data_IF_604904165410
#
_entry.id   IF_604904165410
#
_cell.length_a   1.000
_cell.length_b   1.000
_cell.length_c   1.000
_cell.angle_alpha   90.00
_cell.angle_beta   90.00
_cell.angle_gamma   90.00
#
_symmetry.space_group_name_H-M   'P 1'
#
loop_
_entity.id
_entity.type
_entity.pdbx_description
1 polymer ?
#
# COMPACT_ATOMS: atom_id res chain seq x y z
N UNK A 1 -50.97 -57.62 -129.51
CA UNK A 1 -49.53 -56.79 -129.56
C UNK A 1 -49.21 -57.23 -128.24
N UNK A 2 -48.44 -58.02 -128.45
CA UNK A 2 -48.01 -58.01 -126.30
C UNK A 2 -46.60 -58.96 -126.72
N UNK A 3 -45.49 -58.02 -126.67
CA UNK A 3 -44.33 -58.92 -126.54
C UNK A 3 -43.74 -59.15 -125.39
N UNK A 4 -44.11 -60.67 -125.14
CA UNK A 4 -43.12 -61.34 -124.11
C UNK A 4 -41.92 -62.29 -124.17
N UNK A 5 -41.35 -60.80 -123.24
CA UNK A 5 -39.87 -61.09 -123.34
C UNK A 5 -39.50 -62.12 -122.81
N UNK A 6 -38.53 -63.47 -123.19
CA UNK A 6 -38.57 -64.37 -122.85
C UNK A 6 -36.88 -64.01 -122.30
N UNK A 7 -36.87 -63.66 -121.20
CA UNK A 7 -35.27 -63.79 -120.27
C UNK A 7 -34.79 -64.59 -120.08
N UNK A 8 -33.55 -64.80 -120.36
CA UNK A 8 -32.78 -66.01 -120.63
C UNK A 8 -32.56 -66.07 -118.84
N UNK A 9 -32.09 -67.91 -118.42
CA UNK A 9 -32.25 -67.90 -116.91
C UNK A 9 -31.34 -67.38 -116.77
N UNK A 10 -30.22 -67.61 -117.32
CA UNK A 10 -28.82 -66.53 -116.96
C UNK A 10 -29.04 -65.31 -116.70
N UNK A 11 -30.01 -64.52 -117.21
CA UNK A 11 -30.07 -63.08 -116.71
C UNK A 11 -30.89 -62.91 -115.63
N UNK A 12 -31.73 -64.04 -114.99
CA UNK A 12 -32.34 -64.22 -113.99
C UNK A 12 -31.97 -64.45 -112.34
N UNK A 13 -31.15 -65.49 -112.51
CA UNK A 13 -30.13 -65.46 -111.87
C UNK A 13 -28.90 -64.62 -111.40
N UNK A 14 -28.62 -63.62 -112.78
CA UNK A 14 -27.85 -62.57 -111.86
C UNK A 14 -28.12 -61.19 -111.51
N UNK A 15 -29.31 -61.57 -111.56
CA UNK A 15 -30.29 -60.17 -111.16
C UNK A 15 -30.70 -60.63 -109.60
N UNK A 16 -30.95 -61.96 -109.52
CA UNK A 16 -31.07 -62.65 -107.73
C UNK A 16 -29.62 -62.41 -107.49
N UNK A 17 -28.87 -62.36 -108.25
CA UNK A 17 -26.97 -62.67 -107.19
C UNK A 17 -26.97 -61.14 -106.93
N UNK A 18 -27.30 -60.36 -108.35
CA UNK A 18 -27.19 -58.43 -107.64
C UNK A 18 -28.14 -58.39 -106.73
N UNK A 19 -29.30 -58.67 -106.49
CA UNK A 19 -30.19 -58.73 -105.29
C UNK A 19 -29.64 -58.83 -103.85
N UNK A 20 -28.52 -60.06 -104.09
CA UNK A 20 -28.24 -60.50 -102.93
C UNK A 20 -27.53 -59.45 -102.52
N UNK A 21 -26.08 -59.58 -103.39
CA UNK A 21 -24.99 -58.50 -103.11
C UNK A 21 -25.79 -57.89 -103.06
N UNK A 22 -26.81 -56.82 -103.09
CA UNK A 22 -26.92 -55.27 -103.01
C UNK A 22 -27.80 -55.08 -101.77
N UNK A 23 -28.77 -56.22 -101.09
CA UNK A 23 -28.80 -56.57 -99.44
C UNK A 23 -27.84 -56.56 -98.53
N UNK A 24 -26.77 -57.46 -99.01
CA UNK A 24 -25.38 -57.39 -98.05
C UNK A 24 -25.01 -56.60 -97.82
N UNK A 25 -24.71 -55.27 -99.10
CA UNK A 25 -23.91 -54.26 -99.16
C UNK A 25 -24.91 -53.37 -98.06
N UNK A 26 -26.19 -53.50 -97.99
CA UNK A 26 -27.01 -52.33 -97.95
C UNK A 26 -26.91 -52.66 -96.58
N UNK A 27 -26.86 -54.34 -95.64
CA UNK A 27 -27.52 -54.70 -94.63
C UNK A 27 -25.85 -54.59 -94.11
N UNK A 28 -24.56 -54.28 -94.48
CA UNK A 28 -23.72 -54.00 -94.06
C UNK A 28 -22.85 -52.86 -94.23
N UNK A 29 -23.75 -51.87 -95.12
CA UNK A 29 -23.88 -50.14 -94.59
C UNK A 29 -24.23 -49.63 -93.29
N UNK A 30 -25.24 -50.51 -93.43
CA UNK A 30 -26.35 -50.02 -91.92
C UNK A 30 -25.91 -50.62 -90.83
N UNK A 31 -25.44 -51.45 -90.50
CA UNK A 31 -24.42 -51.92 -89.26
C UNK A 31 -23.34 -51.44 -88.88
N UNK A 32 -22.77 -51.03 -90.11
CA UNK A 32 -21.38 -50.06 -89.55
C UNK A 32 -21.79 -48.89 -89.32
N UNK A 33 -22.81 -48.43 -89.75
CA UNK A 33 -23.43 -46.68 -89.42
C UNK A 33 -23.79 -47.15 -88.28
N UNK A 34 -24.71 -48.33 -87.46
CA UNK A 34 -25.04 -48.00 -86.34
C UNK A 34 -24.16 -48.46 -85.64
N UNK A 35 -22.97 -49.37 -85.60
CA UNK A 35 -21.89 -49.73 -85.01
C UNK A 35 -21.23 -48.31 -84.71
N UNK A 36 -20.95 -47.54 -86.24
CA UNK A 36 -20.13 -45.97 -85.54
C UNK A 36 -20.72 -45.07 -84.76
N UNK A 37 -22.31 -45.06 -85.00
CA UNK A 37 -23.09 -43.98 -84.05
C UNK A 37 -22.65 -44.62 -82.23
N UNK A 38 -22.77 -46.30 -82.29
CA UNK A 38 -22.56 -46.77 -80.92
C UNK A 38 -21.46 -46.47 -80.50
N UNK A 39 -20.32 -46.62 -81.31
CA UNK A 39 -19.14 -46.17 -80.97
C UNK A 39 -18.40 -44.88 -80.66
N UNK A 40 -19.50 -43.96 -81.08
CA UNK A 40 -19.20 -42.41 -81.58
C UNK A 40 -20.27 -41.76 -79.92
N UNK A 41 -21.15 -42.49 -79.47
CA UNK A 41 -21.45 -42.24 -78.36
C UNK A 41 -21.38 -42.40 -76.82
N UNK A 42 -20.46 -43.91 -76.67
CA UNK A 42 -19.66 -44.39 -75.92
C UNK A 42 -18.26 -44.08 -75.93
N UNK A 43 -17.65 -43.57 -76.86
CA UNK A 43 -16.80 -42.68 -76.96
C UNK A 43 -16.88 -41.21 -76.13
N UNK A 44 -17.82 -40.55 -76.71
CA UNK A 44 -18.00 -39.40 -75.98
C UNK A 44 -18.36 -39.41 -74.44
N UNK A 45 -19.39 -40.89 -73.50
CA UNK A 45 -19.20 -40.96 -72.19
C UNK A 45 -18.10 -41.10 -72.08
N UNK A 46 -17.14 -41.87 -72.79
CA UNK A 46 -16.13 -42.41 -72.06
C UNK A 46 -14.72 -41.54 -71.86
N UNK A 47 -15.09 -39.98 -72.90
CA UNK A 47 -14.24 -38.81 -72.37
C UNK A 47 -14.75 -38.00 -71.59
N UNK A 48 -16.51 -37.77 -71.58
CA UNK A 48 -16.73 -37.25 -70.26
C UNK A 48 -16.79 -37.93 -68.75
N UNK A 49 -16.69 -38.98 -68.91
CA UNK A 49 -16.40 -39.90 -67.48
C UNK A 49 -14.69 -39.82 -67.55
N UNK A 50 -13.85 -39.60 -68.08
CA UNK A 50 -12.16 -39.61 -68.04
C UNK A 50 -12.18 -37.78 -67.21
N UNK A 51 -13.07 -37.28 -68.24
CA UNK A 51 -12.91 -35.83 -67.64
C UNK A 51 -13.05 -35.14 -66.23
N UNK A 52 -14.52 -36.33 -65.55
CA UNK A 52 -15.25 -36.58 -64.47
C UNK A 52 -13.80 -36.62 -63.43
N UNK A 53 -13.19 -37.57 -64.32
CA UNK A 53 -12.12 -38.35 -63.02
C UNK A 53 -11.04 -37.40 -62.65
N UNK A 54 -10.03 -36.47 -63.94
CA UNK A 54 -9.47 -35.61 -63.49
C UNK A 54 -9.66 -34.75 -62.74
N UNK A 55 -10.86 -34.10 -62.73
CA UNK A 55 -11.35 -33.15 -62.06
C UNK A 55 -11.86 -33.15 -60.58
N UNK A 56 -12.11 -34.91 -60.35
CA UNK A 56 -12.21 -35.30 -58.54
C UNK A 56 -10.37 -35.51 -58.58
N UNK A 57 -9.76 -35.84 -59.37
CA UNK A 57 -8.27 -36.53 -59.11
C UNK A 57 -7.65 -34.84 -58.36
N UNK A 58 -8.11 -33.84 -58.95
CA UNK A 58 -7.59 -32.30 -59.28
C UNK A 58 -7.97 -31.89 -57.56
N UNK A 59 -9.93 -31.77 -57.56
CA UNK A 59 -9.95 -31.77 -56.18
C UNK A 59 -9.49 -32.62 -54.90
N UNK A 60 -9.04 -33.74 -55.24
CA UNK A 60 -8.76 -34.60 -53.90
C UNK A 60 -7.42 -33.99 -53.56
N UNK A 61 -6.29 -33.53 -54.70
CA UNK A 61 -5.17 -33.04 -54.38
C UNK A 61 -5.61 -31.89 -53.80
N UNK A 62 -6.03 -31.10 -54.18
CA UNK A 62 -6.30 -29.53 -53.47
C UNK A 62 -7.11 -29.82 -51.65
N UNK A 63 -7.39 -30.73 -51.79
CA UNK A 63 -8.66 -31.02 -50.39
C UNK A 63 -6.74 -31.77 -49.68
N UNK A 64 -6.03 -32.37 -50.21
CA UNK A 64 -5.23 -33.18 -49.06
C UNK A 64 -4.16 -31.60 -49.14
N UNK A 65 -4.09 -30.93 -49.75
CA UNK A 65 -2.70 -29.93 -49.67
C UNK A 65 -3.71 -29.16 -48.31
N UNK A 66 -4.98 -28.81 -48.61
CA UNK A 66 -5.37 -28.21 -47.55
C UNK A 66 -5.60 -28.49 -45.95
N UNK A 67 -6.06 -30.12 -45.59
CA UNK A 67 -5.81 -30.72 -44.86
C UNK A 67 -3.92 -30.67 -44.28
N UNK A 68 -2.79 -30.51 -44.93
CA UNK A 68 -1.70 -30.32 -44.75
C UNK A 68 -1.54 -29.51 -43.97
N UNK A 69 -2.18 -27.98 -44.79
CA UNK A 69 -1.82 -26.69 -43.96
C UNK A 69 -2.87 -26.38 -42.92
N UNK A 70 -4.08 -26.84 -42.86
CA UNK A 70 -4.43 -27.03 -41.32
C UNK A 70 -4.10 -27.82 -40.14
N UNK A 71 -3.13 -28.65 -40.82
CA UNK A 71 -3.10 -30.12 -39.50
C UNK A 71 -1.80 -28.75 -39.09
N UNK A 72 -0.88 -28.06 -39.81
CA UNK A 72 0.44 -27.34 -39.69
C UNK A 72 0.02 -26.24 -38.80
N UNK A 73 -1.07 -25.62 -38.78
CA UNK A 73 -1.74 -24.54 -37.94
C UNK A 73 -2.01 -25.10 -37.05
N UNK A 74 -2.93 -26.30 -36.78
CA UNK A 74 -3.02 -26.68 -35.62
C UNK A 74 -2.24 -27.04 -34.69
N UNK A 75 -1.22 -27.55 -35.38
CA UNK A 75 -0.01 -27.87 -34.37
C UNK A 75 0.97 -26.62 -33.89
N UNK A 76 0.64 -25.29 -34.88
CA UNK A 76 1.50 -24.30 -34.27
C UNK A 76 0.75 -23.18 -33.12
N UNK A 77 -0.98 -23.48 -33.58
CA UNK A 77 -1.56 -22.94 -32.41
C UNK A 77 -2.11 -23.79 -30.78
N UNK A 78 -1.56 -25.37 -31.14
CA UNK A 78 -1.51 -26.06 -30.01
C UNK A 78 0.11 -25.63 -28.94
N UNK A 79 1.30 -25.29 -29.60
CA UNK A 79 2.53 -25.13 -28.97
C UNK A 79 2.51 -23.91 -28.60
N UNK A 80 1.64 -23.00 -28.82
CA UNK A 80 1.37 -21.45 -28.46
C UNK A 80 0.49 -21.55 -27.49
N UNK A 81 -0.79 -22.23 -27.35
CA UNK A 81 -1.65 -22.72 -26.25
C UNK A 81 -0.81 -22.98 -25.10
N UNK A 82 0.28 -24.05 -25.00
CA UNK A 82 0.79 -24.46 -24.35
C UNK A 82 1.85 -23.83 -23.85
N UNK A 83 2.57 -22.72 -24.71
CA UNK A 83 3.65 -21.68 -24.29
C UNK A 83 2.61 -20.67 -23.27
N UNK A 84 1.33 -20.30 -23.60
CA UNK A 84 0.76 -19.25 -22.74
C UNK A 84 0.17 -19.69 -21.69
N UNK A 85 -0.24 -21.08 -21.72
CA UNK A 85 -0.57 -21.90 -20.12
C UNK A 85 0.59 -21.53 -18.96
N UNK A 86 1.60 -22.06 -20.12
CA UNK A 86 2.85 -22.19 -18.86
C UNK A 86 3.22 -20.42 -18.49
N UNK A 87 3.31 -19.56 -19.51
CA UNK A 87 3.26 -18.01 -18.96
C UNK A 87 1.96 -17.91 -17.71
N UNK A 88 1.06 -18.22 -17.96
CA UNK A 88 -0.14 -18.00 -17.13
C UNK A 88 0.17 -18.59 -15.75
N UNK A 89 0.60 -19.77 -15.72
CA UNK A 89 1.21 -20.27 -14.37
C UNK A 89 1.92 -20.00 -13.60
N UNK A 90 2.72 -19.21 -14.29
CA UNK A 90 4.17 -18.32 -13.72
C UNK A 90 3.66 -17.52 -12.91
N UNK A 91 2.85 -16.60 -14.14
CA UNK A 91 2.14 -15.11 -13.79
C UNK A 91 1.37 -14.80 -12.55
N UNK A 92 0.87 -16.38 -12.74
CA UNK A 92 0.30 -17.14 -11.31
C UNK A 92 0.39 -16.92 -10.02
N UNK A 93 1.81 -18.02 -10.07
CA UNK A 93 2.80 -18.55 -8.61
C UNK A 93 3.63 -17.46 -8.05
N UNK A 94 4.05 -16.09 -9.18
CA UNK A 94 4.06 -14.75 -8.99
C UNK A 94 3.49 -13.83 -8.39
N UNK A 95 1.90 -13.57 -8.64
CA UNK A 95 1.16 -12.81 -7.78
C UNK A 95 0.66 -13.28 -6.20
N UNK A 96 0.65 -15.01 -6.24
CA UNK A 96 0.44 -15.53 -4.89
C UNK A 96 1.73 -15.04 -4.09
N UNK A 97 3.14 -15.71 -4.54
CA UNK A 97 4.10 -14.84 -3.41
C UNK A 97 4.53 -13.21 -3.67
N UNK A 98 3.62 -12.53 -4.27
CA UNK A 98 3.87 -10.95 -4.09
C UNK A 98 2.43 -10.48 -3.17
N UNK A 99 1.04 -11.63 -3.27
CA UNK A 99 0.88 -11.32 -1.93
C UNK A 99 0.78 -11.75 -0.37
N UNK A 100 1.62 -13.01 -0.72
CA UNK A 100 2.29 -13.15 0.39
C UNK A 100 3.02 -12.13 0.95
N UNK A 101 4.21 -11.76 0.43
CA UNK A 101 4.65 -10.38 0.29
C UNK A 101 4.19 -9.37 1.35
N UNK A 102 2.84 -8.47 0.35
CA UNK A 102 2.05 -7.78 0.84
C UNK A 102 1.77 -7.73 2.00
N UNK A 103 1.16 -9.21 2.78
CA UNK A 103 0.25 -9.64 3.72
C UNK A 103 1.87 -9.25 4.83
N UNK A 104 3.00 -9.81 4.90
CA UNK A 104 4.29 -9.56 5.40
C UNK A 104 4.39 -8.16 6.04
N UNK A 105 3.93 -7.03 4.95
CA UNK A 105 4.53 -5.86 5.20
C UNK A 105 3.39 -4.82 5.75
N UNK A 106 1.98 -5.70 5.63
CA UNK A 106 0.85 -5.11 6.06
C UNK A 106 1.41 -4.89 7.58
N UNK A 107 1.74 -6.35 7.83
CA UNK A 107 2.29 -6.63 9.54
C UNK A 107 2.63 -6.09 10.15
N UNK A 108 4.10 -6.15 9.53
CA UNK A 108 5.38 -5.34 10.24
C UNK A 108 4.44 -3.92 10.00
N UNK A 109 4.29 -2.94 8.92
CA UNK A 109 3.95 -2.03 9.09
C UNK A 109 2.48 -1.55 10.44
N UNK A 110 2.10 -2.34 10.80
CA UNK A 110 1.11 -1.97 11.74
C UNK A 110 1.85 -2.22 12.94
N UNK A 111 2.83 -3.42 13.03
CA UNK A 111 3.51 -3.16 13.93
C UNK A 111 4.29 -1.90 14.73
N UNK A 112 4.95 -1.38 13.27
CA UNK A 112 5.61 0.05 13.43
C UNK A 112 4.79 0.70 13.92
N UNK A 113 3.87 1.32 13.52
CA UNK A 113 2.40 1.44 13.73
C UNK A 113 2.63 2.12 15.24
N UNK A 114 2.11 1.07 15.69
CA UNK A 114 1.57 1.28 16.95
C UNK A 114 2.75 1.08 18.20
N UNK A 115 4.33 0.71 17.63
CA UNK A 115 5.49 1.12 18.41
C UNK A 115 6.11 2.91 18.62
N UNK A 116 5.48 3.40 17.22
CA UNK A 116 5.83 5.00 17.02
C UNK A 116 4.79 5.64 17.74
N UNK A 117 3.34 5.11 17.63
CA UNK A 117 2.62 5.64 18.70
C UNK A 117 2.39 5.84 20.27
N UNK A 118 3.17 4.82 20.51
CA UNK A 118 3.76 4.11 22.46
C UNK A 118 5.01 5.27 22.00
N UNK A 119 6.00 5.24 21.47
CA UNK A 119 7.28 6.22 21.47
C UNK A 119 6.99 7.65 21.84
N UNK A 120 5.82 8.18 20.44
CA UNK A 120 5.48 9.41 20.70
C UNK A 120 4.61 9.78 21.87
N UNK A 121 3.96 9.39 22.91
CA UNK A 121 3.50 9.11 23.50
C UNK A 121 4.56 9.26 25.01
N UNK A 122 5.19 8.43 25.19
CA UNK A 122 6.50 8.26 25.99
C UNK A 122 6.99 9.72 26.06
N UNK A 123 7.37 10.13 24.51
CA UNK A 123 8.04 11.28 24.17
C UNK A 123 7.18 12.74 25.29
N UNK A 124 6.32 12.64 24.79
CA UNK A 124 4.95 13.75 25.28
C UNK A 124 5.34 14.12 26.45
N UNK A 125 5.43 12.35 27.44
CA UNK A 125 5.27 12.37 28.68
C UNK A 125 6.30 12.50 28.91
N UNK A 126 7.58 12.73 28.53
CA UNK A 126 8.88 12.63 29.44
C UNK A 126 8.96 14.31 28.93
N UNK A 127 8.30 15.22 27.87
CA UNK A 127 8.80 16.60 27.52
C UNK A 127 8.20 17.28 28.49
N UNK A 128 6.55 17.24 28.91
CA UNK A 128 6.36 16.88 30.52
C UNK A 128 6.76 17.44 31.58
N UNK A 129 7.34 16.17 31.80
CA UNK A 129 8.32 15.70 33.04
C UNK A 129 9.07 16.98 33.54
N UNK A 130 10.40 16.74 31.75
CA UNK A 130 11.26 17.70 31.86
C UNK A 130 10.78 19.50 32.23
N UNK A 131 9.96 19.30 31.65
CA UNK A 131 9.37 21.35 31.73
C UNK A 131 9.61 21.22 32.97
N UNK A 132 8.93 20.86 33.50
CA UNK A 132 8.45 21.03 35.36
C UNK A 132 10.05 20.81 36.10
N UNK A 133 10.55 19.68 35.91
CA UNK A 133 12.16 20.01 36.40
C UNK A 133 12.62 21.32 36.59
N UNK A 134 12.73 21.61 35.07
CA UNK A 134 13.25 22.94 34.57
C UNK A 134 12.54 24.08 35.48
N UNK A 135 11.53 23.74 35.83
CA UNK A 135 10.57 24.93 36.89
C UNK A 135 11.25 24.40 37.85
N UNK A 136 11.27 23.28 38.77
CA UNK A 136 11.30 23.00 40.18
C UNK A 136 12.99 23.81 40.26
N UNK A 137 14.29 23.43 39.19
CA UNK A 137 15.36 23.97 39.41
C UNK A 137 15.46 25.57 39.90
N UNK A 138 14.72 26.18 38.74
CA UNK A 138 14.22 27.53 39.12
C UNK A 138 13.84 27.68 40.40
N UNK A 139 12.80 27.08 40.96
CA UNK A 139 12.18 27.89 42.26
C UNK A 139 13.26 26.95 43.01
N UNK A 140 14.28 26.14 43.15
CA UNK A 140 15.57 25.97 44.16
C UNK A 140 16.16 26.91 43.90
N UNK A 141 16.85 27.65 42.74
CA UNK A 141 17.91 28.64 42.43
C UNK A 141 17.33 29.30 43.24
N UNK A 142 16.14 29.96 43.65
CA UNK A 142 15.58 30.86 44.36
C UNK A 142 15.48 30.62 45.78
N UNK A 143 15.46 29.71 46.50
CA UNK A 143 15.87 29.20 47.84
C UNK A 143 17.80 29.22 47.58
N UNK A 144 18.57 29.10 46.99
CA UNK A 144 20.20 29.48 47.21
C UNK A 144 20.44 30.47 47.86
N UNK A 145 20.11 31.58 47.50
CA UNK A 145 20.23 33.02 47.79
C UNK A 145 19.66 32.83 49.44
N UNK A 146 20.57 33.34 50.44
CA UNK A 146 19.69 33.73 51.75
C UNK A 146 19.29 35.40 51.71
N UNK A 147 18.33 35.39 52.53
CA UNK A 147 17.95 37.34 52.31
C UNK A 147 18.99 37.75 53.05
N UNK A 148 19.62 38.90 53.09
CA UNK A 148 20.47 39.52 53.33
C UNK A 148 20.07 40.46 54.52
N UNK A 149 21.35 40.51 55.38
CA UNK A 149 20.83 41.19 56.91
C UNK A 149 20.45 42.98 56.53
N UNK A 150 20.13 43.40 55.60
CA UNK A 150 20.07 45.15 55.30
C UNK A 150 18.15 45.29 55.21
N UNK A 151 17.92 45.77 55.56
CA UNK A 151 16.09 45.94 55.11
C UNK A 151 16.04 46.40 53.63
N UNK A 152 16.96 47.35 53.50
CA UNK A 152 17.04 47.66 51.90
C UNK A 152 17.11 46.72 50.95
N UNK A 153 18.29 45.84 51.25
CA UNK A 153 18.60 44.98 50.19
C UNK A 153 17.54 43.88 49.96
N UNK A 154 17.18 43.48 51.54
CA UNK A 154 16.16 42.41 51.53
C UNK A 154 14.38 42.97 50.98
N UNK A 155 14.31 44.34 51.35
CA UNK A 155 13.08 44.94 50.33
C UNK A 155 13.10 44.24 48.95
N UNK A 156 14.57 44.67 48.35
CA UNK A 156 14.93 44.41 46.78
C UNK A 156 15.39 43.01 46.54
N UNK A 157 15.53 41.70 47.77
CA UNK A 157 15.41 40.56 47.11
C UNK A 157 14.39 39.94 47.08
N UNK A 158 13.49 40.34 47.89
CA UNK A 158 11.99 39.68 48.39
C UNK A 158 11.67 40.07 47.05
N UNK A 159 11.79 41.83 46.50
CA UNK A 159 10.92 42.00 45.03
C UNK A 159 11.50 41.39 43.52
N UNK A 160 12.85 41.16 43.57
CA UNK A 160 13.26 40.02 42.67
C UNK A 160 12.48 38.73 43.51
N UNK A 161 12.48 37.99 43.92
CA UNK A 161 12.25 36.64 44.34
C UNK A 161 10.47 37.21 43.78
N UNK A 162 9.63 37.80 44.05
CA UNK A 162 8.14 38.00 43.99
C UNK A 162 8.06 38.06 42.24
N UNK A 163 9.01 38.84 41.41
CA UNK A 163 9.17 38.96 40.16
C UNK A 163 9.58 37.90 39.07
N UNK A 164 10.54 36.42 39.63
CA UNK A 164 10.85 35.62 39.44
C UNK A 164 9.60 34.59 39.73
N UNK A 165 9.12 34.35 41.12
CA UNK A 165 7.42 33.56 41.33
C UNK A 165 6.72 33.70 40.25
N UNK A 166 6.36 35.12 39.79
CA UNK A 166 5.27 35.34 38.75
C UNK A 166 5.46 34.52 37.80
N UNK A 167 6.52 34.09 36.91
CA UNK A 167 7.05 33.65 35.73
C UNK A 167 6.90 32.27 35.97
N UNK A 168 7.35 31.15 36.77
CA UNK A 168 7.70 30.12 36.94
C UNK A 168 6.47 29.46 37.95
N UNK A 169 5.47 30.26 39.10
CA UNK A 169 4.74 29.94 39.83
C UNK A 169 3.88 30.56 40.34
N UNK A 170 2.73 30.89 39.97
CA UNK A 170 2.15 32.46 40.88
C UNK A 170 1.07 32.49 41.85
N UNK A 171 1.03 30.78 42.55
CA UNK A 171 0.64 30.34 43.49
C UNK A 171 1.31 30.79 45.00
N UNK A 172 2.89 30.89 44.63
CA UNK A 172 3.89 31.13 45.35
C UNK A 172 3.96 32.71 45.72
N UNK A 173 3.26 33.61 44.90
CA UNK A 173 3.31 35.37 44.78
C UNK A 173 3.04 36.16 46.32
N UNK A 174 1.51 35.13 46.48
CA UNK A 174 0.89 35.27 48.02
C UNK A 174 1.70 35.42 49.15
N UNK A 175 2.46 34.40 48.84
CA UNK A 175 3.15 33.88 50.53
C UNK A 175 4.38 35.00 50.36
N UNK A 176 5.50 35.46 49.24
CA UNK A 176 5.95 36.57 49.52
C UNK A 176 5.30 38.04 49.61
N UNK A 177 4.23 38.17 48.93
CA UNK A 177 3.74 39.37 49.51
C UNK A 177 3.22 39.68 50.80
N UNK A 178 3.32 38.31 51.60
CA UNK A 178 3.19 38.30 52.76
C UNK A 178 4.61 38.64 53.16
N UNK A 179 5.42 38.27 52.99
CA UNK A 179 7.12 38.33 53.62
C UNK A 179 7.36 39.95 53.38
N UNK A 180 7.07 40.44 52.36
CA UNK A 180 6.85 41.86 52.04
C UNK A 180 6.61 42.85 52.81
N UNK A 181 5.14 42.21 53.62
CA UNK A 181 4.43 43.08 54.37
C UNK A 181 4.92 43.00 55.40
N UNK A 182 5.30 41.73 56.14
CA UNK A 182 5.79 41.70 57.44
C UNK A 182 7.71 42.33 57.60
N UNK A 183 8.04 42.60 56.82
CA UNK A 183 9.81 42.88 56.55
C UNK A 183 10.11 43.97 57.59
N UNK A 184 9.18 45.21 57.42
CA UNK A 184 9.68 46.28 58.17
C UNK A 184 9.31 46.24 59.60
N UNK A 185 8.54 44.99 60.19
CA UNK A 185 8.13 44.87 61.62
C UNK A 185 9.40 44.39 62.21
N UNK A 186 9.74 42.84 61.42
CA UNK A 186 11.21 42.20 61.55
C UNK A 186 12.49 42.92 61.68
N UNK A 187 12.43 44.06 60.88
CA UNK A 187 14.10 44.78 60.70
C UNK A 187 13.68 46.08 62.09
N UNK A 188 12.38 46.89 62.12
CA UNK A 188 12.32 47.35 63.52
C UNK A 188 12.68 46.58 64.81
N UNK A 189 12.69 45.55 64.73
CA UNK A 189 12.64 44.58 65.75
C UNK A 189 14.42 44.19 65.60
N UNK A 190 14.99 44.14 64.37
CA UNK A 190 16.30 43.65 64.43
C UNK A 190 17.38 44.67 64.33
N UNK A 191 16.62 45.78 64.04
CA UNK A 191 18.02 47.18 64.11
C UNK A 191 17.89 47.65 65.64
N UNK A 192 16.79 47.52 66.35
CA UNK A 192 16.24 47.92 67.76
C UNK A 192 17.38 47.25 68.52
N UNK A 193 18.58 46.08 68.39
CA UNK A 193 19.54 45.48 68.90
C UNK A 193 20.43 46.02 69.61
N UNK A 194 20.35 46.47 71.28
CA UNK A 194 21.52 47.26 71.77
C UNK A 194 22.64 46.57 71.82
N UNK A 195 23.50 47.37 70.53
CA UNK A 195 25.25 46.30 70.36
C UNK A 195 26.12 46.97 71.36
N UNK A 196 25.78 47.39 72.46
CA UNK A 196 26.65 47.43 73.55
C UNK A 196 25.75 47.77 74.76
N UNK A 197 25.02 47.30 74.96
CA UNK A 197 24.03 47.27 75.78
C UNK A 197 24.16 45.79 77.21
N UNK A 198 23.55 46.38 78.59
CA UNK A 198 23.84 45.27 79.57
C UNK A 198 23.09 44.36 78.96
N UNK A 199 23.07 42.89 79.89
CA UNK A 199 22.39 41.54 79.99
C UNK A 199 21.14 41.72 79.92
N UNK A 200 20.49 42.81 80.95
CA UNK A 200 18.97 43.15 81.65
C UNK A 200 18.47 43.81 80.09
N UNK A 201 19.04 44.96 78.98
CA UNK A 201 18.72 45.26 77.75
C UNK A 201 18.91 44.59 76.60
N UNK A 202 19.71 43.05 76.53
CA UNK A 202 19.81 42.22 75.54
C UNK A 202 18.78 41.25 76.33
N UNK A 203 18.15 40.97 77.04
CA UNK A 203 17.09 40.23 77.35
C UNK A 203 15.70 41.07 77.30
N UNK A 204 15.63 41.94 77.39
CA UNK A 204 14.73 43.28 76.79
C UNK A 204 14.15 43.16 75.77
N UNK A 205 15.54 43.18 75.09
CA UNK A 205 15.09 43.32 73.33
C UNK A 205 14.85 41.67 72.88
N UNK A 206 14.51 40.73 73.18
CA UNK A 206 14.65 39.33 73.25
C UNK A 206 13.24 39.12 73.54
N UNK A 207 12.76 39.29 74.71
CA UNK A 207 11.37 39.75 74.66
C UNK A 207 10.50 40.58 73.94
N UNK A 208 10.99 41.41 73.24
CA UNK A 208 10.63 42.86 72.21
C UNK A 208 10.18 42.15 70.89
N UNK A 209 10.32 40.79 70.85
CA UNK A 209 10.29 40.08 69.76
C UNK A 209 8.40 40.22 69.45
N UNK A 210 8.17 40.89 68.21
CA UNK A 210 6.44 41.05 67.95
C UNK A 210 5.64 39.62 67.32
N UNK A 211 4.76 39.55 67.36
CA UNK A 211 3.79 38.94 66.59
C UNK A 211 4.66 38.94 64.97
N UNK A 212 4.57 40.19 64.68
CA UNK A 212 4.53 40.56 63.26
C UNK A 212 5.98 40.14 62.69
N UNK A 213 7.33 40.39 63.33
CA UNK A 213 8.31 39.65 63.48
C UNK A 213 8.56 38.20 63.11
N UNK A 214 7.57 37.58 63.98
CA UNK A 214 7.59 36.38 63.74
C UNK A 214 6.72 35.75 62.73
N UNK A 215 5.29 36.46 61.83
CA UNK A 215 5.12 36.58 60.91
C UNK A 215 5.88 36.56 59.28
N UNK A 216 7.03 37.43 59.83
CA UNK A 216 8.56 37.37 58.76
C UNK A 216 8.94 35.94 58.22
N UNK A 217 9.30 35.46 59.46
CA UNK A 217 9.94 34.12 59.35
C UNK A 217 9.37 33.07 59.39
N UNK A 218 7.72 33.21 60.07
CA UNK A 218 7.02 32.15 59.57
C UNK A 218 6.73 31.83 58.58
N UNK A 219 6.54 33.41 57.42
CA UNK A 219 5.98 33.36 56.23
C UNK A 219 7.33 32.90 55.32
N UNK A 220 8.72 33.14 55.62
CA UNK A 220 9.94 32.08 54.82
C UNK A 220 9.91 31.52 55.16
N UNK A 221 9.62 31.04 56.29
CA UNK A 221 9.33 28.76 56.35
C UNK A 221 8.53 27.89 55.89
N UNK A 222 7.18 29.39 55.61
CA UNK A 222 6.19 28.42 54.86
C UNK A 222 6.66 28.54 53.02
N UNK A 223 7.08 29.26 52.76
CA UNK A 223 7.50 29.55 51.41
C UNK A 223 8.63 28.37 50.64
N UNK A 224 9.33 28.18 51.55
CA UNK A 224 10.53 27.29 51.45
C UNK A 224 10.11 25.60 52.06
N UNK A 225 8.73 25.52 52.32
CA UNK A 225 7.79 24.20 52.52
C UNK A 225 7.10 24.07 51.50
N UNK A 226 6.89 25.20 50.75
CA UNK A 226 5.78 25.29 49.74
C UNK A 226 6.63 24.63 48.56
N UNK A 227 7.75 25.41 48.32
CA UNK A 227 8.57 25.18 47.12
C UNK A 227 9.12 23.17 47.15
N UNK A 228 9.36 23.49 48.08
CA UNK A 228 9.93 21.76 48.41
C UNK A 228 9.18 20.66 48.15
N UNK A 229 8.08 21.16 48.74
CA UNK A 229 6.90 20.14 48.05
C UNK A 229 6.31 20.11 47.06
N UNK A 230 6.51 21.26 46.45
CA UNK A 230 6.01 21.03 44.99
C UNK A 230 7.41 19.92 44.08
N UNK A 231 8.54 20.20 44.58
CA UNK A 231 9.94 19.90 43.72
C UNK A 231 9.62 18.28 44.24
N UNK A 232 9.15 17.83 45.60
CA UNK A 232 9.17 16.94 46.35
C UNK A 232 8.09 15.82 45.25
N UNK A 233 7.10 16.72 45.06
CA UNK A 233 5.86 16.12 44.54
C UNK A 233 6.18 15.83 42.89
N UNK A 234 7.13 16.91 41.88
CA UNK A 234 7.06 17.17 40.73
C UNK A 234 8.63 15.42 40.43
N UNK A 235 9.22 15.55 41.14
CA UNK A 235 10.09 14.11 41.42
C UNK A 235 9.84 13.31 41.34
N UNK A 236 8.83 12.62 42.54
CA UNK A 236 7.82 11.84 42.41
C UNK A 236 6.75 11.25 41.30
N UNK A 237 6.24 11.91 40.88
CA UNK A 237 6.19 12.09 39.36
C UNK A 237 6.44 11.92 38.18
N UNK A 238 7.87 12.59 37.98
CA UNK A 238 9.26 12.20 37.01
C UNK A 238 9.29 10.69 37.00
N UNK A 239 9.51 9.99 38.42
CA UNK A 239 10.32 8.95 38.73
C UNK A 239 9.62 8.19 38.26
N UNK A 240 7.94 7.95 38.51
CA UNK A 240 6.63 7.31 38.40
C UNK A 240 6.54 7.19 36.81
N UNK A 241 6.95 8.23 35.68
CA UNK A 241 7.00 7.97 34.51
C UNK A 241 8.14 7.66 33.87
N UNK A 242 9.46 7.80 34.74
CA UNK A 242 10.41 7.36 33.95
C UNK A 242 10.40 5.29 33.91
N UNK A 243 9.87 5.03 35.52
CA UNK A 243 9.55 3.67 35.84
C UNK A 243 8.44 2.89 34.40
N UNK A 244 7.49 4.10 34.38
CA UNK A 244 6.44 3.72 33.43
C UNK A 244 6.85 3.12 31.51
N UNK A 245 8.29 4.19 31.52
CA UNK A 245 8.60 4.02 30.03
C UNK A 245 9.38 3.29 29.54
N UNK A 246 11.00 2.75 31.01
CA UNK A 246 11.25 1.60 30.95
C UNK A 246 10.97 0.36 30.53
#
# INVERSE_FOLDING_TARGET
>A
MKIKIKIPNYLLYLLILIAVVGFFILGYYEGQYQLEKQLSINMAQLEEEKSKCTLLASKIESLEDKILELESTRSSLTIEAEKLNQELSNLIAQLENKDKEIMKINLTCKECYSKTAKIEDNLRKLKAVTDKLRQDRELLLILKTSPPLNRTEAKIYWNDVRSGLYKINQNLVPTVDTIIYYLDYYFDWYESFPKDGTQEQICNWLFSYTIEANEYESAISKLRDEIYLIVITDLGEALRIMVEIS
#
